data_IF_604054812645
#
_entry.id   IF_604054812645
#
_cell.length_a   1.000
_cell.length_b   1.000
_cell.length_c   1.000
_cell.angle_alpha   90.00
_cell.angle_beta   90.00
_cell.angle_gamma   90.00
#
_symmetry.space_group_name_H-M   'P 1'
#
loop_
_entity.id
_entity.type
_entity.pdbx_description
1 polymer ?
#
# COMPACT_ATOMS: atom_id res chain seq x y z
N UNK A 1 -16.88 -11.63 2.12
CA UNK A 1 -16.63 -10.22 2.07
C UNK A 1 -16.68 -9.76 0.68
N UNK A 2 -16.95 -8.07 0.75
CA UNK A 2 -16.78 -7.54 -0.70
C UNK A 2 -15.91 -8.09 -1.57
N UNK A 3 -16.08 -8.30 -2.79
CA UNK A 3 -15.39 -8.41 -4.29
C UNK A 3 -14.31 -7.38 -3.79
N UNK A 4 -12.94 -8.19 -4.40
CA UNK A 4 -11.38 -7.19 -4.38
C UNK A 4 -11.06 -7.48 -5.51
N UNK A 5 -10.42 -6.52 -6.54
CA UNK A 5 -9.44 -6.53 -7.39
C UNK A 5 -8.16 -6.31 -6.73
N UNK A 6 -7.06 -6.99 -6.67
CA UNK A 6 -6.03 -6.96 -6.03
C UNK A 6 -4.42 -7.32 -7.47
N UNK A 7 -3.82 -6.20 -7.02
CA UNK A 7 -2.13 -6.61 -7.48
C UNK A 7 -1.36 -8.04 -6.61
N UNK A 8 -1.19 -8.92 -7.57
CA UNK A 8 -0.34 -9.97 -7.07
C UNK A 8 0.67 -10.67 -8.09
N UNK A 9 1.53 -11.03 -7.15
CA UNK A 9 2.59 -11.94 -7.96
C UNK A 9 1.65 -13.69 -7.79
N UNK A 10 2.04 -14.66 -8.45
CA UNK A 10 1.59 -15.50 -8.83
C UNK A 10 2.24 -16.58 -7.42
N UNK A 11 1.46 -17.08 -7.24
CA UNK A 11 1.80 -17.80 -5.73
C UNK A 11 1.37 -16.76 -4.13
N UNK A 12 1.34 -15.92 -4.54
CA UNK A 12 0.61 -14.82 -3.73
C UNK A 12 -0.96 -14.35 -3.56
N UNK A 13 -1.08 -14.20 -2.11
CA UNK A 13 -2.77 -14.07 -1.95
C UNK A 13 -2.77 -12.41 -2.15
N UNK A 14 -1.90 -11.79 -2.56
CA UNK A 14 -2.36 -10.32 -2.79
C UNK A 14 -1.32 -9.32 -2.00
N UNK A 15 -0.55 -8.22 -2.83
CA UNK A 15 0.45 -7.03 -2.78
C UNK A 15 -0.56 -6.07 -1.92
N UNK A 16 -1.12 -5.44 -3.05
CA UNK A 16 -2.13 -3.92 -2.78
C UNK A 16 -3.35 -4.00 -3.24
N UNK A 17 -4.48 -3.67 -3.18
CA UNK A 17 -5.81 -3.73 -3.81
C UNK A 17 -6.90 -2.77 -3.44
N UNK A 18 -7.98 -2.77 -3.79
CA UNK A 18 -9.53 -2.35 -3.66
C UNK A 18 -10.31 -3.18 -3.35
N UNK A 19 -11.72 -2.83 -3.13
CA UNK A 19 -12.87 -3.60 -2.93
C UNK A 19 -14.36 -2.91 -3.73
N UNK A 20 -15.09 -3.70 -3.65
CA UNK A 20 -16.07 -2.99 -4.50
C UNK A 20 -17.34 -2.69 -3.63
N UNK A 21 -17.00 -2.76 -1.89
CA UNK A 21 -17.63 -1.79 -1.14
C UNK A 21 -16.80 -0.45 -0.80
N UNK A 22 -15.70 0.24 -1.78
CA UNK A 22 -15.04 1.13 -1.72
C UNK A 22 -13.78 1.09 -0.78
N UNK A 23 -13.58 0.16 -0.25
CA UNK A 23 -11.77 0.45 0.67
C UNK A 23 -10.66 0.13 -0.33
N UNK A 24 -9.98 1.01 -0.03
CA UNK A 24 -8.76 0.82 -1.14
C UNK A 24 -7.52 0.61 0.28
N UNK A 25 -6.10 -0.27 0.06
CA UNK A 25 -5.45 -0.78 0.78
C UNK A 25 -4.24 -0.55 0.22
N UNK A 26 -3.57 0.32 0.15
CA UNK A 26 -1.78 0.62 -0.06
C UNK A 26 -0.47 -0.27 1.07
N UNK A 27 0.39 -1.06 0.89
CA UNK A 27 1.29 -1.05 1.67
C UNK A 27 2.83 -0.97 1.35
N UNK A 28 3.38 -0.24 2.30
CA UNK A 28 4.91 -0.21 2.56
C UNK A 28 4.97 -0.83 3.37
N UNK A 29 6.91 -1.74 2.83
CA UNK A 29 7.94 -2.51 4.11
C UNK A 29 7.99 -1.46 4.56
N UNK A 30 8.33 -1.76 6.09
CA UNK A 30 9.24 -1.13 7.20
C UNK A 30 9.91 -1.63 7.76
N UNK A 31 10.91 -2.46 6.96
CA UNK A 31 11.83 -3.56 7.46
C UNK A 31 12.92 -3.39 9.05
N UNK A 32 12.22 -1.83 9.30
CA UNK A 32 13.60 -1.08 10.48
C UNK A 32 13.01 -2.00 11.65
N UNK A 33 11.38 -1.82 11.71
CA UNK A 33 10.71 -2.24 12.78
C UNK A 33 10.69 -3.79 13.34
N UNK A 34 10.60 -4.07 14.41
CA UNK A 34 10.06 -5.31 15.07
C UNK A 34 9.59 -6.02 14.53
N UNK A 35 10.06 -7.59 14.21
CA UNK A 35 9.26 -8.68 13.41
C UNK A 35 8.58 -9.30 14.45
N UNK A 36 7.46 -10.21 14.33
CA UNK A 36 6.60 -11.41 15.55
C UNK A 36 6.99 -12.43 14.40
N UNK A 37 7.34 -13.66 14.69
CA UNK A 37 7.29 -15.23 13.96
C UNK A 37 5.63 -15.12 13.79
N UNK A 38 5.35 -15.49 14.87
CA UNK A 38 3.66 -15.76 15.21
C UNK A 38 2.59 -14.69 14.96
N UNK A 39 3.25 -13.82 14.06
CA UNK A 39 2.45 -12.97 13.42
C UNK A 39 1.49 -13.21 12.25
N UNK A 40 0.40 -12.47 11.75
CA UNK A 40 -0.58 -12.60 10.56
C UNK A 40 0.54 -12.08 9.67
N UNK A 41 0.94 -12.65 8.51
CA UNK A 41 1.71 -12.31 7.29
C UNK A 41 0.84 -11.08 6.50
N UNK A 42 1.57 -10.67 6.06
CA UNK A 42 1.31 -9.23 4.82
C UNK A 42 0.43 -9.41 4.42
N UNK A 43 0.41 -10.43 3.44
CA UNK A 43 -0.69 -10.68 2.70
C UNK A 43 -1.83 -11.72 3.37
N UNK A 44 -1.58 -11.79 3.84
CA UNK A 44 -3.41 -12.26 4.70
C UNK A 44 -3.69 -10.47 5.51
N UNK A 45 -3.22 -10.10 6.12
CA UNK A 45 -3.45 -8.69 6.84
C UNK A 45 -3.73 -7.84 6.03
N UNK A 46 -3.10 -7.54 4.26
CA UNK A 46 -4.40 -7.18 3.42
C UNK A 46 -5.60 -7.52 3.14
N UNK A 47 -5.57 -9.09 2.87
CA UNK A 47 -7.26 -9.60 2.24
C UNK A 47 -7.61 -9.63 3.41
N UNK A 48 -7.49 -9.72 4.70
CA UNK A 48 -8.68 -9.00 6.36
C UNK A 48 -8.56 -8.13 6.36
N UNK A 49 -8.01 -6.66 5.76
CA UNK A 49 -8.60 -5.17 5.87
C UNK A 49 -9.45 -5.29 4.08
N UNK A 50 -9.08 -6.10 3.46
CA UNK A 50 -10.00 -5.89 2.12
C UNK A 50 -11.36 -6.28 2.21
N UNK A 51 -11.71 -7.46 3.24
CA UNK A 51 -12.78 -8.29 3.64
C UNK A 51 -13.61 -7.08 4.42
N UNK A 52 -13.87 -5.96 4.57
CA UNK A 52 -14.26 -4.85 5.71
C UNK A 52 -14.81 -3.95 4.19
N UNK A 53 -16.21 -3.57 5.24
CA UNK A 53 -16.60 -2.52 4.04
C UNK A 53 -16.68 -0.98 4.16
N UNK A 54 -15.46 -0.85 5.23
CA UNK A 54 -15.51 0.82 5.81
C UNK A 54 -14.01 0.80 5.98
N UNK A 55 -13.53 2.36 5.72
CA UNK A 55 -12.11 2.39 6.52
C UNK A 55 -11.78 2.02 8.10
N UNK A 56 -13.05 2.68 8.70
CA UNK A 56 -12.99 2.65 10.28
C UNK A 56 -12.73 0.76 10.49
N UNK A 57 -13.71 0.05 9.80
CA UNK A 57 -13.18 -1.56 9.94
C UNK A 57 -12.55 -2.13 9.48
N UNK A 58 -11.64 -1.51 8.51
CA UNK A 58 -10.07 -2.23 8.13
C UNK A 58 -9.30 -1.73 8.82
N UNK A 59 -9.38 -0.21 9.30
CA UNK A 59 -8.21 0.17 10.26
C UNK A 59 -7.98 -0.50 11.68
N UNK A 60 -9.53 -0.23 12.06
CA UNK A 60 -9.68 -1.56 13.67
C UNK A 60 -9.58 -2.59 13.34
N UNK A 61 -9.63 -3.79 11.76
CA UNK A 61 -8.93 -4.83 12.12
C UNK A 61 -7.59 -4.50 11.80
N UNK A 62 -6.81 -3.81 11.19
CA UNK A 62 -5.42 -3.92 11.68
C UNK A 62 -4.83 -3.54 12.73
N UNK A 63 -5.44 -2.78 14.11
CA UNK A 63 -5.15 -2.48 15.16
C UNK A 63 -5.23 -3.75 15.78
N UNK A 64 -6.13 -4.99 15.75
CA UNK A 64 -6.37 -6.12 16.42
C UNK A 64 -5.75 -7.26 16.19
N UNK A 65 -5.19 -7.13 14.81
CA UNK A 65 -4.02 -8.20 14.43
C UNK A 65 -2.66 -8.44 15.34
N UNK A 66 -2.27 -9.52 15.43
CA UNK A 66 -0.33 -9.59 15.56
C UNK A 66 0.14 -9.41 14.20
N UNK A 67 0.97 -8.46 13.99
CA UNK A 67 1.80 -8.33 12.80
C UNK A 67 2.68 -9.06 12.49
N UNK A 68 3.55 -9.68 11.72
CA UNK A 68 4.34 -10.65 11.67
C UNK A 68 5.21 -10.00 10.91
N UNK A 69 5.47 -8.72 10.50
CA UNK A 69 6.27 -7.62 9.58
C UNK A 69 5.96 -5.95 10.12
N UNK A 70 6.78 -5.52 10.43
CA UNK A 70 6.84 -3.59 10.17
C UNK A 70 6.36 -3.41 9.02
N UNK A 71 4.94 -2.77 8.58
CA UNK A 71 4.01 -2.53 7.64
C UNK A 71 3.77 -0.84 8.05
N UNK A 72 3.42 -0.14 6.79
CA UNK A 72 2.81 0.77 7.08
C UNK A 72 1.22 0.83 6.02
N UNK A 73 0.26 0.78 6.41
CA UNK A 73 -0.85 0.63 5.71
C UNK A 73 -1.58 1.69 5.36
N UNK A 74 -1.74 2.30 3.77
CA UNK A 74 -2.76 3.83 3.86
C UNK A 74 -4.00 2.73 3.45
N UNK A 75 -4.92 3.25 4.17
CA UNK A 75 -5.92 2.69 3.98
C UNK A 75 -6.48 4.02 3.22
N UNK A 76 -8.44 3.61 2.80
CA UNK A 76 -9.02 4.57 2.45
C UNK A 76 -10.24 4.21 1.88
N UNK A 77 -11.36 5.33 2.03
CA UNK A 77 -12.60 4.69 1.62
C UNK A 77 -12.96 6.82 0.82
N UNK A 78 -14.33 6.38 0.46
CA UNK A 78 -15.16 7.68 0.01
C UNK A 78 -15.01 8.90 1.19
N UNK A 79 -15.64 8.43 2.81
CA UNK A 79 -14.80 9.86 3.88
C UNK A 79 -13.25 10.15 3.82
N UNK A 80 -12.47 9.40 2.92
CA UNK A 80 -10.95 10.13 3.38
C UNK A 80 -9.94 8.59 3.80
N UNK A 81 -9.00 8.77 4.51
CA UNK A 81 -8.00 8.18 4.17
C UNK A 81 -6.96 8.06 5.82
N UNK A 82 -6.76 6.88 6.14
CA UNK A 82 -5.78 6.48 7.17
C UNK A 82 -4.50 5.89 6.86
N UNK A 83 -3.25 6.53 7.53
CA UNK A 83 -1.90 5.68 7.93
C UNK A 83 -2.09 5.41 9.27
N UNK A 84 -1.52 3.66 8.95
CA UNK A 84 -0.69 2.78 10.30
C UNK A 84 0.41 2.25 10.11
N UNK A 85 0.78 2.52 11.03
CA UNK A 85 2.88 1.51 10.45
C UNK A 85 2.57 0.57 12.36
N UNK A 86 2.41 -0.32 11.76
CA UNK A 86 2.38 -1.66 12.04
C UNK A 86 3.52 -2.30 12.67
N UNK A 87 4.37 -2.79 13.79
CA UNK A 87 5.31 -3.72 14.38
C UNK A 87 4.99 -4.95 14.98
N UNK A 88 5.52 -5.63 15.47
CA UNK A 88 5.50 -6.26 16.54
C UNK A 88 4.65 -6.34 17.78
N UNK A 89 4.84 -5.08 18.21
CA UNK A 89 4.38 -4.77 19.43
C UNK A 89 3.62 -3.52 19.38
N UNK A 90 3.97 -2.36 18.46
CA UNK A 90 3.25 -1.31 18.25
C UNK A 90 2.43 -1.02 17.17
N UNK A 91 1.19 -0.66 17.27
CA UNK A 91 0.09 -0.63 15.61
C UNK A 91 -0.27 1.40 16.26
N UNK A 92 0.65 1.85 15.55
CA UNK A 92 0.09 3.46 15.71
C UNK A 92 -0.33 4.50 14.31
N UNK A 93 -1.15 5.05 14.66
CA UNK A 93 -1.24 6.35 13.38
C UNK A 93 -0.33 7.10 12.83
N UNK A 94 0.05 6.98 11.65
CA UNK A 94 1.01 7.67 11.11
C UNK A 94 0.74 8.63 10.04
N UNK A 95 -0.99 8.98 9.87
CA UNK A 95 -1.61 9.44 9.13
C UNK A 95 -3.33 9.77 9.59
N UNK A 96 -3.26 11.03 10.45
CA UNK A 96 -4.90 10.58 11.13
C UNK A 96 -5.96 11.33 10.01
N UNK A 97 -7.51 10.72 10.58
CA UNK A 97 -8.40 11.29 9.92
C UNK A 97 -8.39 12.67 9.53
N UNK A 98 -8.99 12.71 8.40
CA UNK A 98 -8.86 14.66 7.54
C UNK A 98 -7.93 14.67 7.65
N UNK A 99 -6.91 14.33 7.27
CA UNK A 99 -5.74 14.56 7.23
C UNK A 99 -5.54 15.06 5.46
N UNK A 100 -4.99 16.80 4.92
CA UNK A 100 -5.30 16.85 3.70
C UNK A 100 -4.37 16.12 2.56
N UNK A 101 -3.45 15.69 3.20
CA UNK A 101 -2.34 14.47 2.16
C UNK A 101 -1.99 13.31 3.24
N UNK A 102 -1.81 12.41 2.62
CA UNK A 102 -0.86 10.79 3.04
C UNK A 102 0.03 10.89 2.09
N UNK A 103 0.86 10.80 2.26
CA UNK A 103 2.49 10.37 1.55
C UNK A 103 3.37 9.64 2.28
N UNK A 104 3.97 7.97 1.59
CA UNK A 104 4.92 7.14 2.93
C UNK A 104 5.46 6.39 2.10
N UNK A 105 6.43 5.92 2.49
CA UNK A 105 7.85 5.16 1.94
C UNK A 105 8.29 4.32 2.64
N UNK A 106 9.22 3.42 2.79
CA UNK A 106 9.92 2.64 3.24
C UNK A 106 10.79 2.48 4.80
N UNK A 107 10.87 4.06 5.26
CA UNK A 107 10.90 4.10 6.51
C UNK A 107 9.62 4.79 7.94
N UNK A 108 10.08 4.48 9.11
CA UNK A 108 8.95 4.86 9.75
C UNK A 108 8.60 6.13 9.96
N UNK A 109 7.51 6.70 10.14
CA UNK A 109 7.34 8.39 10.29
C UNK A 109 6.67 8.06 12.08
N UNK A 110 6.00 7.63 12.56
CA UNK A 110 5.65 7.44 13.86
C UNK A 110 5.95 6.42 14.72
N UNK A 111 5.88 5.20 14.32
CA UNK A 111 6.15 4.13 15.18
C UNK A 111 7.69 3.68 15.32
N UNK A 112 8.12 3.77 16.57
CA UNK A 112 9.74 3.79 17.63
C UNK A 112 10.00 2.21 17.96
N UNK A 113 8.86 1.17 17.46
CA UNK A 113 9.33 -0.13 17.61
C UNK A 113 10.37 -0.57 16.91
N UNK A 114 11.55 0.03 16.59
CA UNK A 114 12.71 -0.20 15.79
C UNK A 114 13.55 -1.23 16.56
N UNK A 115 13.91 -1.93 15.30
CA UNK A 115 15.03 -3.14 15.60
C UNK A 115 16.38 -2.29 15.20
N UNK A 116 17.13 -2.17 16.52
CA UNK A 116 18.46 -1.39 16.26
C UNK A 116 19.97 -1.88 15.16
N UNK A 117 19.21 -3.74 14.83
CA UNK A 117 20.29 -4.15 14.19
C UNK A 117 19.78 -4.16 12.96
N UNK A 118 18.19 -4.70 12.27
CA UNK A 118 17.51 -3.70 11.05
C UNK A 118 17.95 -2.89 10.50
N UNK A 119 17.89 -1.67 11.13
CA UNK A 119 18.22 -0.46 10.88
C UNK A 119 19.53 -0.05 10.86
N UNK A 120 20.64 -0.65 11.51
CA UNK A 120 21.75 -0.43 10.88
C UNK A 120 22.20 -0.72 9.65
N UNK A 121 21.75 -2.22 9.73
CA UNK A 121 21.96 -3.26 8.29
C UNK A 121 21.11 -2.15 6.85
N UNK A 122 19.74 -1.96 7.59
CA UNK A 122 19.57 -1.28 6.42
C UNK A 122 19.94 0.04 5.67
N UNK A 123 20.13 0.79 7.14
CA UNK A 123 20.93 2.26 6.46
C UNK A 123 22.67 1.89 5.82
N UNK A 124 23.38 0.60 6.05
CA UNK A 124 24.15 0.55 5.52
C UNK A 124 23.94 0.14 4.00
N UNK A 125 23.03 -0.31 3.73
CA UNK A 125 22.48 -0.69 2.07
C UNK A 125 21.98 0.70 1.58
N UNK A 126 22.01 1.77 1.98
CA UNK A 126 22.02 2.82 1.68
C UNK A 126 19.66 3.02 1.80
N UNK A 127 19.07 2.22 2.34
CA UNK A 127 17.63 1.49 1.99
C UNK A 127 16.93 3.07 2.70
N UNK A 128 17.52 3.10 4.01
CA UNK A 128 16.79 4.19 4.80
C UNK A 128 16.96 5.69 3.32
N UNK A 129 18.10 6.21 3.22
CA UNK A 129 18.44 7.40 3.12
C UNK A 129 17.52 6.90 0.94
N UNK A 130 17.59 6.01 0.45
CA UNK A 130 16.59 6.12 -0.69
C UNK A 130 15.25 6.42 -0.62
N UNK A 131 14.82 5.55 0.96
CA UNK A 131 13.28 5.70 1.31
C UNK A 131 13.30 7.20 1.53
N UNK A 132 13.88 7.92 2.46
CA UNK A 132 13.89 9.34 2.63
C UNK A 132 14.04 10.43 1.44
N UNK A 133 14.57 9.73 0.64
CA UNK A 133 15.34 10.73 -0.92
C UNK A 133 13.60 10.86 -1.62
N UNK A 134 12.77 9.56 -1.78
CA UNK A 134 12.00 9.17 -2.34
C UNK A 134 10.55 9.90 -1.66
N UNK A 135 10.46 9.68 -0.26
CA UNK A 135 9.42 10.64 0.06
C UNK A 135 9.84 12.45 0.07
N UNK A 136 10.70 13.15 0.21
CA UNK A 136 11.03 14.02 -0.08
C UNK A 136 10.80 15.09 -1.37
N UNK A 137 10.60 13.65 -2.68
CA UNK A 137 10.50 14.24 -4.16
C UNK A 137 8.90 13.93 -3.90
N UNK A 138 8.19 13.00 -3.53
CA UNK A 138 6.62 13.29 -3.15
C UNK A 138 6.14 14.38 -2.99
N UNK A 139 7.18 15.25 -1.88
CA UNK A 139 6.60 16.00 -0.77
C UNK A 139 6.85 17.12 -1.80
N UNK A 140 8.09 17.49 -2.79
CA UNK A 140 8.12 18.55 -3.52
C UNK A 140 7.40 18.41 -4.80
N UNK A 141 6.49 17.81 -5.43
CA UNK A 141 6.14 17.35 -6.32
C UNK A 141 4.78 17.18 -6.40
N UNK A 142 4.28 17.07 -4.88
CA UNK A 142 2.45 16.98 -4.72
C UNK A 142 1.89 17.86 -3.98
N UNK A 143 1.09 18.45 -4.72
CA UNK A 143 0.02 19.37 -3.80
C UNK A 143 -1.47 18.48 -3.22
N UNK A 144 -1.49 19.43 -2.79
CA UNK A 144 -3.18 18.82 -1.38
C UNK A 144 -4.11 18.46 -2.10
N UNK A 145 -3.92 18.34 -3.89
CA UNK A 145 -5.32 18.17 -4.69
C UNK A 145 -4.39 17.37 -5.84
N UNK A 146 -4.10 15.77 -5.95
CA UNK A 146 -3.20 14.87 -6.65
C UNK A 146 -4.92 14.14 -7.63
N UNK A 147 -4.74 14.95 -9.12
CA UNK A 147 -6.07 13.34 -9.31
C UNK A 147 -4.90 12.26 -9.45
N UNK A 148 -5.84 11.15 -10.37
CA UNK A 148 -5.32 9.95 -10.94
C UNK A 148 -3.94 10.16 -11.70
N UNK A 149 -4.48 11.05 -12.75
CA UNK A 149 -3.35 11.25 -14.06
C UNK A 149 -2.30 11.38 -13.37
N UNK A 150 -2.30 12.82 -12.28
CA UNK A 150 -1.23 13.19 -11.52
C UNK A 150 -0.21 12.34 -11.02
N UNK A 151 -1.18 11.83 -9.84
CA UNK A 151 -0.18 10.20 -9.69
C UNK A 151 0.44 9.31 -10.09
N UNK A 152 0.00 8.95 -11.26
CA UNK A 152 0.11 8.11 -12.30
C UNK A 152 1.70 8.51 -13.13
N UNK A 153 1.95 9.75 -13.20
CA UNK A 153 2.80 10.35 -13.74
C UNK A 153 3.59 10.45 -12.76
N UNK A 154 3.60 10.75 -11.26
CA UNK A 154 4.82 10.87 -10.55
C UNK A 154 5.68 9.40 -10.39
N UNK A 155 4.04 8.57 -10.28
CA UNK A 155 4.46 6.59 -9.86
C UNK A 155 5.36 6.50 -11.49
N UNK A 156 5.40 6.73 -12.33
CA UNK A 156 6.46 6.94 -13.47
C UNK A 156 7.88 7.50 -13.51
N UNK A 157 7.95 8.31 -12.53
CA UNK A 157 9.24 9.39 -12.23
C UNK A 157 10.84 8.31 -12.06
N UNK A 158 11.71 8.69 -13.01
CA UNK A 158 12.75 7.69 -12.42
C UNK A 158 14.45 8.76 -11.88
N UNK A 159 13.66 10.20 -11.68
CA UNK A 159 15.25 10.97 -11.42
C UNK A 159 14.87 10.86 -9.37
N UNK A 160 14.04 10.65 -8.91
CA UNK A 160 13.93 9.87 -7.35
C UNK A 160 12.79 8.75 -8.01
N UNK A 161 13.53 7.24 -7.83
CA UNK A 161 13.50 6.13 -8.64
C UNK A 161 11.76 5.83 -7.70
N UNK A 162 10.58 6.51 -8.01
CA UNK A 162 9.59 6.26 -7.65
C UNK A 162 9.07 4.66 -8.66
N UNK A 163 9.71 4.68 -10.09
CA UNK A 163 9.68 3.39 -10.75
C UNK A 163 11.12 3.60 -10.60
N UNK A 164 11.24 2.22 -9.89
CA UNK A 164 12.37 1.92 -9.95
C UNK A 164 13.14 0.82 -10.86
N UNK A 165 14.15 0.95 -11.43
CA UNK A 165 14.84 0.20 -12.17
C UNK A 165 15.72 -1.30 -12.22
N UNK A 166 16.43 -2.12 -12.19
CA UNK A 166 17.26 -2.66 -11.71
C UNK A 166 18.83 -1.99 -12.27
N UNK A 167 19.55 -1.78 -11.20
CA UNK A 167 20.88 -1.32 -11.29
C UNK A 167 22.30 -2.11 -10.80
N UNK A 168 23.50 -1.89 -11.45
CA UNK A 168 24.53 -2.52 -10.67
C UNK A 168 24.30 -3.03 -8.63
N UNK A 169 24.42 -4.09 -8.59
CA UNK A 169 24.24 -4.29 -7.10
C UNK A 169 22.56 -4.66 -6.42
N UNK A 170 21.59 -3.95 -7.02
CA UNK A 170 20.37 -3.52 -6.92
C UNK A 170 19.60 -4.21 -8.37
N UNK A 171 18.88 -5.54 -7.92
CA UNK A 171 18.78 -6.01 -8.97
C UNK A 171 16.74 -6.03 -8.52
N UNK A 172 16.33 -5.16 -7.82
CA UNK A 172 15.33 -4.81 -7.55
C UNK A 172 14.45 -3.69 -8.47
N UNK A 173 13.09 -4.32 -8.78
CA UNK A 173 12.29 -3.08 -10.05
C UNK A 173 10.95 -2.79 -9.73
N UNK A 174 10.29 -1.48 -10.24
CA UNK A 174 8.77 -1.50 -9.86
C UNK A 174 8.12 -2.95 -10.76
N UNK A 175 7.38 -3.51 -9.62
CA UNK A 175 6.60 -4.88 -10.13
C UNK A 175 5.60 -4.54 -10.92
N UNK A 176 4.53 -3.45 -10.49
CA UNK A 176 3.39 -2.58 -10.99
C UNK A 176 2.74 -1.65 -9.83
N UNK A 177 2.28 -0.85 -10.56
CA UNK A 177 1.79 0.43 -9.74
C UNK A 177 -0.45 0.26 -9.64
N UNK A 178 -0.76 0.90 -8.84
CA UNK A 178 -1.85 0.85 -8.96
C UNK A 178 -2.58 2.54 -8.78
N UNK A 179 -4.07 2.56 -8.88
CA UNK A 179 -4.47 4.03 -8.97
C UNK A 179 -5.86 3.56 -8.64
N UNK A 180 -6.11 4.36 -7.56
CA UNK A 180 -8.03 4.52 -7.28
C UNK A 180 -8.53 5.59 -6.91
N UNK A 181 -9.60 5.37 -7.61
CA UNK A 181 -10.92 6.37 -7.37
C UNK A 181 -11.87 6.46 -6.56
N UNK A 182 -11.85 6.38 -5.25
CA UNK A 182 -12.98 5.76 -4.24
C UNK A 182 -14.30 6.69 -4.30
N UNK A 183 -14.36 7.62 -4.98
CA UNK A 183 -15.54 8.69 -5.13
C UNK A 183 -16.77 7.82 -5.68
N UNK A 184 -16.36 6.74 -6.23
CA UNK A 184 -17.73 5.44 -6.87
C UNK A 184 -17.89 4.48 -6.02
N UNK A 185 -18.92 3.85 -6.24
CA UNK A 185 -19.11 2.46 -6.27
C UNK A 185 -20.08 1.52 -6.77
N UNK A 186 -19.30 0.45 -7.41
CA UNK A 186 -17.67 -0.10 -7.33
C UNK A 186 -16.87 1.13 -7.40
N UNK A 187 -15.62 1.50 -7.34
CA UNK A 187 -14.85 2.34 -6.85
C UNK A 187 -13.68 1.94 -8.31
N UNK A 188 -13.41 3.28 -9.29
CA UNK A 188 -12.64 3.45 -10.10
C UNK A 188 -11.19 2.41 -10.09
N UNK A 189 -10.66 1.43 -10.56
CA UNK A 189 -9.26 0.70 -9.72
C UNK A 189 -8.27 0.79 -11.03
N UNK A 190 -7.07 1.13 -11.44
CA UNK A 190 -6.46 1.23 -12.48
C UNK A 190 -5.57 0.59 -11.81
N UNK A 191 -4.29 -0.50 -12.77
CA UNK A 191 -3.18 -1.00 -12.60
C UNK A 191 -2.36 -1.48 -13.66
N UNK A 192 -1.18 -0.98 -13.29
CA UNK A 192 0.25 -1.07 -14.30
C UNK A 192 0.61 -1.85 -13.93
N UNK A 193 0.66 -3.28 -14.91
CA UNK A 193 2.17 -4.57 -14.70
C UNK A 193 3.14 -3.87 -15.33
N UNK A 194 4.27 -4.00 -14.52
CA UNK A 194 5.90 -3.58 -14.80
C UNK A 194 6.12 -2.44 -14.23
N UNK A 195 6.60 -1.73 -14.90
CA UNK A 195 7.24 -0.31 -14.91
C UNK A 195 6.48 0.91 -15.54
N UNK A 196 6.14 1.23 -14.66
CA UNK A 196 5.04 2.67 -14.99
C UNK A 196 5.09 3.97 -15.96
N UNK A 197 6.38 3.80 -16.61
CA UNK A 197 6.90 4.70 -17.53
C UNK A 197 6.80 3.86 -19.17
N UNK A 198 6.72 2.58 -18.92
CA UNK A 198 6.93 2.07 -20.32
C UNK A 198 5.41 0.55 -20.88
N UNK A 199 4.92 0.54 -19.24
CA UNK A 199 3.72 -0.64 -19.39
C UNK A 199 2.40 0.61 -19.44
N UNK A 200 1.05 -0.41 -19.93
CA UNK A 200 -0.48 0.86 -19.77
C UNK A 200 -0.73 0.25 -18.95
N UNK A 201 -1.68 1.38 -18.37
CA UNK A 201 -2.59 1.14 -17.43
C UNK A 201 -3.67 0.71 -18.17
N UNK A 202 -4.18 -0.32 -17.37
CA UNK A 202 -5.30 -1.15 -17.25
C UNK A 202 -6.61 -0.94 -16.16
N UNK A 203 -7.74 -1.57 -16.44
CA UNK A 203 -8.58 -1.18 -15.44
C UNK A 203 -9.75 -2.42 -15.89
N UNK A 204 -8.92 -3.61 -14.79
CA UNK A 204 -9.43 -4.58 -14.70
C UNK A 204 -11.58 -4.39 -14.16
N UNK A 205 -12.32 -4.44 -14.98
CA UNK A 205 -13.54 -3.84 -14.64
C UNK A 205 -14.31 -5.17 -13.15
N UNK A 206 -14.97 -4.65 -12.58
CA UNK A 206 -15.68 -5.51 -11.34
C UNK A 206 -15.98 -6.66 -12.20
N UNK A 207 -16.48 -7.57 -11.90
CA UNK A 207 -16.99 -8.90 -11.78
C UNK A 207 -18.07 -9.34 -10.66
N UNK A 208 -19.29 -9.33 -11.18
CA UNK A 208 -20.33 -9.72 -10.60
C UNK A 208 -20.34 -11.14 -10.62
N UNK A 209 -20.55 -11.19 -8.69
CA UNK A 209 -20.75 -12.56 -8.59
C UNK A 209 -21.50 -13.15 -9.27
N UNK A 210 -21.10 -14.85 -9.71
CA UNK A 210 -21.84 -15.79 -10.35
C UNK A 210 -23.32 -15.63 -9.44
N UNK A 211 -24.00 -14.99 -10.83
CA UNK A 211 -25.82 -15.49 -10.33
C UNK A 211 -26.05 -16.84 -9.89
N UNK A 212 -25.97 -17.09 -8.09
CA UNK A 212 -26.49 -18.14 -7.85
C UNK A 212 -28.34 -18.82 -7.87
N UNK A 213 -28.40 -18.80 -9.26
CA UNK A 213 -29.59 -19.58 -9.65
C UNK A 213 -29.29 -20.64 -9.21
N UNK A 214 -30.02 -21.04 -7.76
CA UNK A 214 -30.53 -22.67 -7.30
C UNK A 214 -31.66 -22.61 -7.91
N UNK A 215 -32.07 -23.32 -8.99
CA UNK A 215 -33.38 -23.31 -9.66
C UNK A 215 -33.38 -24.88 -9.89
N UNK A 216 -33.23 -25.53 -8.61
CA UNK A 216 -33.50 -27.39 -9.25
C UNK A 216 -33.64 -28.09 -8.01
#
# INVERSE_FOLDING_TARGET
GPAALVLSSAGMIGLTGVNDAGVGVCVNALGMLRHNSAGLPVAAAIRGALAHSSLDQAVDFLHRISHASGQHYAVGDVNGFHGVECSADEVVVSCPAGSPLLLHTNHPLANGDIDPDAARELAREGRIADSVARLDFLQANTNRSCDHITAEVLLADRTAPLCVTPRQGRRTQTFGAVSFELGTTPPTARFCLGLPDQQPWIEPGWHAPPSTDHSA
#
